data_IF_727889040373
#
_entry.id   IF_727889040373
#
_cell.length_a   1.000
_cell.length_b   1.000
_cell.length_c   1.000
_cell.angle_alpha   90.00
_cell.angle_beta   90.00
_cell.angle_gamma   90.00
#
_symmetry.space_group_name_H-M   'P 1'
#
loop_
_entity.id
_entity.type
_entity.pdbx_description
1 polymer ?
#
# COMPACT_ATOMS: atom_id res chain seq x y z
N UNK A 1 2.61 -19.98 -12.11
CA UNK A 1 1.85 -18.65 -12.43
C UNK A 1 1.35 -17.79 -10.94
N UNK A 2 1.65 -16.66 -10.87
CA UNK A 2 1.75 -15.58 -9.41
C UNK A 2 -0.08 -15.60 -9.63
N UNK A 3 -0.50 -15.64 -8.47
CA UNK A 3 -2.31 -15.98 -8.09
C UNK A 3 -2.51 -14.59 -8.24
N UNK A 4 -2.76 -13.29 -9.25
CA UNK A 4 -2.74 -11.85 -9.25
C UNK A 4 -3.67 -11.60 -7.85
N UNK A 5 -4.60 -12.82 -7.35
CA UNK A 5 -5.98 -12.19 -7.12
C UNK A 5 -5.81 -12.71 -5.07
N UNK A 6 -4.44 -13.05 -4.78
CA UNK A 6 -4.11 -14.01 -3.79
C UNK A 6 -4.51 -12.75 -2.31
N UNK A 7 -4.22 -11.31 -2.97
CA UNK A 7 -4.47 -10.25 -1.60
C UNK A 7 -6.24 -10.16 -1.59
N UNK A 8 -6.50 -10.40 -2.72
CA UNK A 8 -8.14 -9.92 -2.30
C UNK A 8 -9.00 -11.14 -1.84
N UNK A 9 -8.32 -12.79 -2.04
CA UNK A 9 -8.74 -13.77 -1.21
C UNK A 9 -8.41 -13.43 0.19
N UNK A 10 -7.29 -12.88 0.46
CA UNK A 10 -6.87 -12.95 1.83
C UNK A 10 -8.18 -11.38 2.32
N UNK A 11 -8.35 -10.61 2.02
CA UNK A 11 -8.99 -9.80 2.22
C UNK A 11 -10.72 -9.89 2.75
N UNK A 12 -10.93 -10.94 1.58
CA UNK A 12 -12.29 -11.70 1.82
C UNK A 12 -12.71 -12.57 2.68
N UNK A 13 -11.22 -12.94 4.10
CA UNK A 13 -11.40 -14.21 4.45
C UNK A 13 -12.55 -13.79 5.89
N UNK A 14 -13.09 -14.35 6.35
CA UNK A 14 -14.21 -14.55 7.37
C UNK A 14 -13.21 -14.66 8.28
N UNK A 15 -12.02 -15.53 8.74
CA UNK A 15 -11.78 -16.03 9.91
C UNK A 15 -10.07 -16.27 9.48
N UNK A 16 -9.61 -14.54 9.78
CA UNK A 16 -8.35 -14.48 9.02
C UNK A 16 -7.40 -15.78 10.08
N UNK A 17 -7.53 -15.63 11.35
CA UNK A 17 -6.72 -17.03 12.45
C UNK A 17 -6.53 -18.25 11.21
N UNK A 18 -7.29 -18.60 10.07
CA UNK A 18 -6.67 -19.40 9.24
C UNK A 18 -5.97 -19.20 8.60
N UNK A 19 -5.55 -18.09 8.60
CA UNK A 19 -4.04 -17.38 7.82
C UNK A 19 -2.62 -17.40 8.66
N UNK A 20 -1.80 -18.67 7.74
CA UNK A 20 -0.27 -18.84 8.58
C UNK A 20 0.49 -17.30 8.91
N UNK A 21 0.85 -17.90 10.66
CA UNK A 21 1.58 -16.54 10.88
C UNK A 21 2.88 -16.24 9.90
N UNK A 22 3.27 -16.71 8.80
CA UNK A 22 3.91 -16.77 8.31
C UNK A 22 3.68 -15.31 6.85
N UNK A 23 2.75 -15.32 6.68
CA UNK A 23 1.88 -14.56 6.08
C UNK A 23 1.38 -13.35 6.92
N UNK A 24 -0.04 -13.77 8.17
CA UNK A 24 -0.74 -12.88 8.65
C UNK A 24 0.03 -12.34 9.61
N UNK A 25 0.50 -10.68 9.88
CA UNK A 25 1.04 -9.85 11.14
C UNK A 25 -0.09 -9.82 12.47
N UNK A 26 -0.76 -8.98 11.99
CA UNK A 26 -1.97 -8.14 12.56
C UNK A 26 -3.38 -8.04 11.76
N UNK A 27 -4.27 -7.95 12.55
CA UNK A 27 -5.33 -7.40 12.08
C UNK A 27 -6.16 -6.58 12.52
N UNK A 28 -7.29 -6.19 12.19
CA UNK A 28 -8.67 -5.37 12.62
C UNK A 28 -9.57 -5.70 11.88
N UNK A 29 -10.47 -5.40 12.35
CA UNK A 29 -12.08 -5.39 11.66
C UNK A 29 -11.89 -5.13 10.24
N UNK A 30 -11.28 -4.14 9.80
CA UNK A 30 -11.67 -3.13 8.58
C UNK A 30 -10.32 -3.38 7.95
N UNK A 31 -8.94 -4.03 8.51
CA UNK A 31 -8.23 -3.85 8.20
C UNK A 31 -7.03 -5.41 8.11
N UNK A 32 -6.47 -5.85 7.26
CA UNK A 32 -5.22 -7.30 7.86
C UNK A 32 -3.80 -6.46 7.24
N UNK A 33 -2.90 -6.49 8.04
CA UNK A 33 -1.61 -6.52 7.59
C UNK A 33 -1.34 -7.91 7.53
N UNK A 34 -0.22 -8.11 6.30
CA UNK A 34 0.84 -8.85 5.76
C UNK A 34 2.36 -9.42 5.59
N UNK A 35 2.64 -10.13 6.08
CA UNK A 35 4.51 -9.84 5.12
C UNK A 35 4.37 -10.05 3.82
N UNK A 36 5.08 -9.34 3.04
CA UNK A 36 5.13 -9.12 1.44
C UNK A 36 5.74 -10.28 1.18
N UNK A 37 5.08 -10.95 0.39
CA UNK A 37 5.98 -12.57 -0.01
C UNK A 37 7.18 -12.44 -1.10
N UNK A 38 7.57 -11.55 -1.63
CA UNK A 38 8.83 -10.92 -2.13
C UNK A 38 9.29 -9.58 -1.95
N UNK A 39 9.65 -9.93 -0.74
CA UNK A 39 10.42 -8.43 0.30
C UNK A 39 11.03 -7.70 0.30
N UNK A 40 11.12 -6.42 -0.67
CA UNK A 40 12.20 -6.02 -1.15
C UNK A 40 12.97 -4.68 -0.11
N UNK A 41 12.58 -5.04 1.06
CA UNK A 41 13.53 -4.47 2.35
C UNK A 41 13.42 -5.45 3.18
N UNK A 42 14.32 -5.46 4.75
CA UNK A 42 14.58 -6.05 5.87
C UNK A 42 12.90 -6.14 6.12
N UNK A 43 12.14 -4.78 6.01
CA UNK A 43 10.73 -4.72 6.92
C UNK A 43 10.11 -4.27 5.72
N UNK A 44 8.98 -5.06 5.66
CA UNK A 44 8.33 -4.90 4.21
C UNK A 44 6.86 -5.39 4.63
N UNK A 45 5.56 -4.81 4.88
CA UNK A 45 4.36 -5.08 4.86
C UNK A 45 3.50 -4.72 3.78
N UNK A 46 2.40 -5.33 3.71
CA UNK A 46 1.33 -4.87 2.98
C UNK A 46 -0.07 -4.53 3.80
N UNK A 47 -0.30 -3.66 4.11
CA UNK A 47 -1.78 -3.26 4.65
C UNK A 47 -2.81 -3.52 4.13
N UNK A 48 -3.98 -3.99 4.14
CA UNK A 48 -4.63 -4.11 3.11
C UNK A 48 -6.02 -3.98 3.57
N UNK A 49 -7.07 -3.36 3.10
CA UNK A 49 -8.83 -3.16 3.46
C UNK A 49 -9.30 -4.67 3.61
N UNK A 50 -10.02 -4.57 4.51
CA UNK A 50 -11.14 -6.15 4.49
C UNK A 50 -12.07 -5.91 4.05
N UNK A 51 -12.80 -7.02 3.37
CA UNK A 51 -14.23 -6.27 2.71
C UNK A 51 -15.34 -6.63 3.10
N UNK A 52 -15.19 -6.99 4.53
CA UNK A 52 -16.26 -7.63 5.35
C UNK A 52 -16.42 -6.51 6.03
N UNK A 53 -18.11 -6.02 5.77
CA UNK A 53 -18.81 -4.98 6.42
C UNK A 53 -18.22 -3.48 5.91
N UNK A 54 -17.70 -3.30 4.73
CA UNK A 54 -17.04 -2.28 4.12
C UNK A 54 -18.34 -1.32 2.77
N UNK A 55 -18.87 -0.28 3.10
CA UNK A 55 -19.87 -0.56 1.78
C UNK A 55 -19.23 -0.26 0.52
N UNK A 56 -18.19 -0.45 0.16
CA UNK A 56 -17.71 -0.79 -0.98
C UNK A 56 -16.84 -1.96 -1.47
N UNK A 57 -17.69 -1.91 -2.84
CA UNK A 57 -16.96 -3.55 -3.50
C UNK A 57 -16.11 -3.63 -3.87
N UNK A 58 -15.89 -4.91 -3.90
CA UNK A 58 -14.43 -5.72 -4.50
C UNK A 58 -14.16 -4.63 -5.50
N UNK A 59 -14.66 -4.32 -6.50
CA UNK A 59 -14.12 -3.35 -7.37
C UNK A 59 -13.56 -2.49 -7.23
N UNK A 60 -14.10 -1.64 -6.43
CA UNK A 60 -14.04 -0.61 -5.90
C UNK A 60 -12.21 -0.17 -4.88
N UNK A 61 -12.45 -1.45 -4.61
CA UNK A 61 -11.01 -2.24 -3.67
C UNK A 61 -9.43 -2.94 -4.39
N UNK A 62 -10.37 -2.60 -5.46
CA UNK A 62 -9.23 -3.55 -6.81
C UNK A 62 -7.65 -2.43 -6.53
N UNK A 63 -7.86 -1.34 -6.85
CA UNK A 63 -6.63 -0.31 -6.75
C UNK A 63 -6.91 0.58 -5.95
N UNK A 64 -5.70 1.98 -5.96
CA UNK A 64 -6.06 2.87 -5.64
C UNK A 64 -6.75 3.84 -6.20
N UNK A 65 -6.45 3.58 -8.11
CA UNK A 65 -7.49 4.16 -8.84
C UNK A 65 -8.84 3.83 -8.45
N UNK A 66 -9.40 2.87 -8.76
CA UNK A 66 -10.40 2.49 -8.79
C UNK A 66 -11.54 3.12 -7.14
N UNK A 67 -10.61 3.03 -6.06
CA UNK A 67 -11.30 3.57 -5.01
C UNK A 67 -11.40 5.23 -4.84
N UNK A 68 -10.15 5.47 -5.78
CA UNK A 68 -10.61 7.05 -6.02
C UNK A 68 -11.95 7.50 -7.05
N UNK A 69 -12.52 6.37 -7.76
CA UNK A 69 -13.41 7.04 -8.06
C UNK A 69 -14.83 6.16 -7.66
N UNK A 70 -14.62 5.63 -6.49
CA UNK A 70 -15.84 5.38 -5.66
C UNK A 70 -16.37 6.56 -4.47
N UNK A 71 -17.58 6.50 -3.83
CA UNK A 71 -17.90 7.53 -3.24
C UNK A 71 -16.32 8.17 -2.54
N UNK A 72 -16.51 9.45 -2.08
CA UNK A 72 -15.66 10.36 -1.59
C UNK A 72 -15.26 10.06 -0.13
N UNK A 73 -15.98 10.17 0.21
CA UNK A 73 -16.21 9.61 1.96
C UNK A 73 -15.81 8.25 2.50
N UNK A 74 -16.16 7.30 1.28
CA UNK A 74 -16.45 6.26 2.26
C UNK A 74 -14.75 5.69 1.19
N UNK A 75 -13.90 6.07 0.30
CA UNK A 75 -12.91 6.28 -0.01
C UNK A 75 -11.69 6.68 0.93
N UNK A 76 -12.29 7.84 1.50
CA UNK A 76 -11.55 8.58 2.32
C UNK A 76 -11.37 8.02 3.61
N UNK A 77 -12.46 7.17 4.06
CA UNK A 77 -12.64 6.37 5.43
C UNK A 77 -11.62 5.11 5.38
N UNK A 78 -11.46 4.35 4.22
CA UNK A 78 -10.80 3.33 3.60
C UNK A 78 -9.32 3.15 3.85
N UNK A 79 -9.07 5.29 3.51
CA UNK A 79 -7.25 5.44 3.48
C UNK A 79 -6.99 6.06 5.43
N UNK A 80 -8.02 6.12 5.62
CA UNK A 80 -7.84 6.79 6.92
C UNK A 80 -7.74 5.38 7.84
N UNK A 81 -8.47 4.39 7.93
CA UNK A 81 -8.03 3.01 8.20
C UNK A 81 -6.90 2.57 8.06
N UNK A 82 -6.40 2.62 6.55
CA UNK A 82 -5.21 1.76 6.11
C UNK A 82 -3.88 2.94 6.98
N UNK A 83 -4.27 4.12 7.06
CA UNK A 83 -3.58 4.93 7.53
C UNK A 83 -2.97 4.84 9.31
N UNK A 84 -4.23 4.78 9.95
CA UNK A 84 -3.93 4.00 11.47
C UNK A 84 -3.27 3.10 11.72
N UNK A 85 -3.38 2.09 10.96
CA UNK A 85 -2.92 0.19 10.93
C UNK A 85 -1.46 0.62 10.59
N UNK A 86 -1.04 1.40 9.44
CA UNK A 86 0.69 1.60 9.00
C UNK A 86 1.30 2.45 9.78
N UNK A 87 0.62 2.86 10.56
CA UNK A 87 1.72 3.85 11.96
C UNK A 87 1.74 3.03 12.59
N UNK A 88 0.92 2.21 13.67
CA UNK A 88 1.14 1.31 13.91
C UNK A 88 2.09 -0.12 13.37
N UNK A 89 2.02 -0.29 12.30
CA UNK A 89 2.92 -1.36 11.72
C UNK A 89 4.65 -0.46 11.93
N UNK A 90 4.58 0.82 11.65
CA UNK A 90 5.73 1.66 11.31
C UNK A 90 6.52 1.32 13.17
N UNK A 91 5.65 1.67 13.95
CA UNK A 91 6.15 1.83 15.24
C UNK A 91 6.72 0.80 15.81
N UNK A 92 6.23 -0.61 14.88
CA UNK A 92 6.61 -2.02 15.34
C UNK A 92 8.05 -2.40 14.62
N UNK A 93 7.92 -1.84 13.59
CA UNK A 93 9.07 -1.69 12.78
C UNK A 93 9.97 -1.18 13.58
N UNK A 94 10.16 0.22 13.72
CA UNK A 94 11.10 0.97 14.41
C UNK A 94 11.66 0.40 15.93
N UNK A 95 10.46 0.01 16.44
CA UNK A 95 10.80 -0.87 18.16
C UNK A 95 11.86 -1.96 17.63
N UNK A 96 11.72 -2.76 16.33
CA UNK A 96 12.67 -3.86 16.02
C UNK A 96 13.95 -3.65 15.40
N UNK A 97 13.71 -2.30 14.75
CA UNK A 97 15.27 -1.58 14.08
C UNK A 97 16.01 -1.65 15.31
N UNK A 98 15.31 -0.92 16.37
CA UNK A 98 16.38 -0.60 17.82
C UNK A 98 16.73 -1.94 18.03
N UNK A 99 16.27 -3.17 18.49
CA UNK A 99 16.62 -3.93 19.14
C UNK A 99 17.77 -5.01 18.58
N UNK A 100 17.17 -4.68 17.22
CA UNK A 100 18.16 -5.98 16.21
C UNK A 100 19.42 -5.01 15.90
N UNK A 101 18.87 -3.60 15.38
CA UNK A 101 20.21 -2.95 14.90
C UNK A 101 21.07 -1.66 15.57
N UNK A 102 20.13 -0.97 16.71
CA UNK A 102 20.74 0.16 17.45
C UNK A 102 20.07 0.90 17.04
N UNK A 103 19.65 0.99 16.04
CA UNK A 103 18.97 2.57 15.48
C UNK A 103 18.06 2.49 14.59
N UNK A 104 17.81 3.32 14.31
CA UNK A 104 15.83 3.13 12.88
C UNK A 104 16.70 4.36 11.82
N UNK A 105 15.90 3.51 11.04
CA UNK A 105 15.97 4.33 9.80
C UNK A 105 14.60 4.28 9.23
N UNK A 106 14.66 5.04 8.13
CA UNK A 106 12.96 5.93 7.54
C UNK A 106 12.39 4.49 7.20
N UNK A 107 11.37 5.04 7.46
CA UNK A 107 9.88 3.96 6.75
C UNK A 107 8.94 4.30 5.95
N UNK A 108 9.01 4.15 4.66
CA UNK A 108 8.10 4.67 3.75
C UNK A 108 6.76 3.90 3.40
N UNK A 109 5.58 4.91 3.37
CA UNK A 109 4.30 4.30 3.56
C UNK A 109 3.83 5.22 2.35
N UNK A 110 3.02 4.14 1.67
CA UNK A 110 2.17 4.59 0.01
C UNK A 110 2.29 3.28 -1.11
N UNK A 111 1.61 3.71 -2.25
CA UNK A 111 0.86 2.96 -2.80
C UNK A 111 1.78 2.73 -4.55
N UNK A 112 1.43 1.87 -5.20
CA UNK A 112 2.10 1.57 -6.15
C UNK A 112 0.65 2.13 -7.26
N UNK A 113 0.75 2.90 -8.24
CA UNK A 113 -0.67 3.61 -9.05
C UNK A 113 -0.87 2.42 -9.60
N UNK A 114 0.04 1.46 -10.43
CA UNK A 114 0.09 0.40 -11.05
C UNK A 114 0.37 -0.89 -10.72
N UNK A 115 -0.27 -1.09 -9.15
CA UNK A 115 -0.23 -2.42 -8.91
C UNK A 115 0.11 -3.90 -9.80
N UNK A 116 0.93 -4.74 -9.29
CA UNK A 116 1.08 -6.03 -9.89
C UNK A 116 0.15 -6.93 -9.22
N UNK A 117 -0.73 -6.80 -8.43
CA UNK A 117 -1.86 -7.79 -7.97
C UNK A 117 -2.76 -6.66 -7.79
N UNK A 118 -4.07 -7.57 -7.92
CA UNK A 118 -5.39 -6.97 -7.21
C UNK A 118 -5.40 -6.75 -6.09
N UNK A 119 -6.54 -6.07 -5.30
CA UNK A 119 -6.74 -5.14 -4.10
C UNK A 119 -5.58 -4.57 -3.62
N UNK A 120 -6.36 -3.36 -3.29
CA UNK A 120 -5.87 -1.97 -2.76
C UNK A 120 -4.65 -2.83 -1.24
N UNK A 121 -3.48 -2.31 -1.39
CA UNK A 121 -2.54 -2.51 -0.05
C UNK A 121 -1.61 -1.30 -0.09
N UNK A 122 -1.43 -0.97 0.69
CA UNK A 122 -0.77 0.09 1.37
C UNK A 122 0.55 -0.39 1.89
N UNK A 123 1.83 -0.17 1.13
CA UNK A 123 3.05 -0.82 1.08
C UNK A 123 3.68 0.10 2.86
N UNK A 124 4.39 -1.01 3.44
CA UNK A 124 4.64 -0.17 4.58
C UNK A 124 6.64 -0.88 4.71
N UNK A 125 7.34 0.32 4.04
CA UNK A 125 8.39 -0.64 3.81
C UNK A 125 9.97 0.46 4.71
N UNK A 126 10.99 -0.62 5.08
CA UNK A 126 11.94 0.08 5.39
C UNK A 126 13.10 0.85 3.76
N UNK A 127 13.57 2.01 4.27
CA UNK A 127 14.52 2.66 2.97
C UNK A 127 15.84 1.88 2.38
N UNK A 128 16.04 0.80 3.23
CA UNK A 128 17.05 -0.06 2.82
C UNK A 128 17.27 -0.67 2.02
N UNK A 129 16.46 -1.46 1.34
CA UNK A 129 16.14 -1.57 -0.01
C UNK A 129 17.29 -2.33 -0.86
N UNK A 130 17.50 -3.74 0.34
CA UNK A 130 18.65 -4.66 0.43
C UNK A 130 18.21 -5.68 0.61
N UNK A 131 16.89 -6.61 -0.06
CA UNK A 131 17.00 -7.36 -0.02
C UNK A 131 17.05 -8.61 -1.24
N UNK A 132 17.36 -9.82 -0.80
CA UNK A 132 17.29 -10.46 -2.11
C UNK A 132 16.54 -10.20 -3.46
N UNK A 133 15.37 -9.72 -3.14
CA UNK A 133 14.41 -10.20 -4.29
C UNK A 133 14.28 -8.26 -4.83
N UNK A 134 15.06 -7.19 -4.48
CA UNK A 134 15.72 -6.65 -5.22
C UNK A 134 16.68 -7.14 -6.47
N UNK A 135 15.93 -7.39 -7.37
CA UNK A 135 17.01 -8.40 -8.29
C UNK A 135 16.98 -7.41 -9.84
N UNK A 136 16.94 -6.06 -9.85
CA UNK A 136 16.89 -5.17 -11.03
C UNK A 136 16.81 -3.84 -10.70
N UNK A 137 16.68 -3.15 -11.47
CA UNK A 137 16.30 -1.61 -12.18
C UNK A 137 14.88 -1.53 -11.52
N UNK A 138 14.26 -2.22 -12.28
CA UNK A 138 12.89 -1.97 -11.99
C UNK A 138 12.50 -2.18 -10.50
N UNK A 139 12.59 -2.33 -10.27
CA UNK A 139 12.64 -2.97 -8.34
C UNK A 139 13.18 -1.84 -7.91
N UNK A 140 14.44 -1.23 -7.89
CA UNK A 140 14.45 0.15 -7.32
C UNK A 140 13.38 1.51 -7.86
N UNK A 141 13.43 1.17 -9.29
CA UNK A 141 12.60 2.61 -9.49
C UNK A 141 11.30 2.74 -9.27
N UNK A 142 10.79 1.39 -8.91
CA UNK A 142 9.34 1.54 -8.30
C UNK A 142 9.17 1.89 -6.78
N UNK A 143 10.18 2.17 -6.18
CA UNK A 143 9.98 2.38 -4.91
C UNK A 143 10.69 3.84 -4.66
N UNK A 144 11.55 4.49 -5.46
CA UNK A 144 12.06 5.90 -5.90
C UNK A 144 11.13 6.84 -6.10
N UNK A 145 11.37 7.82 -4.81
CA UNK A 145 10.64 8.62 -4.39
C UNK A 145 10.36 10.10 -5.73
N UNK A 146 11.30 10.41 -6.04
CA UNK A 146 11.58 10.74 -7.40
C UNK A 146 10.31 10.56 -8.85
N UNK A 147 10.43 9.23 -9.26
CA UNK A 147 10.35 8.71 -10.45
C UNK A 147 8.40 8.36 -10.30
N UNK A 148 7.79 8.86 -9.21
CA UNK A 148 6.38 8.44 -9.47
C UNK A 148 5.74 7.37 -9.50
N UNK A 149 6.70 6.17 -9.43
CA UNK A 149 6.17 4.83 -9.04
C UNK A 149 5.54 4.29 -7.64
N UNK A 150 5.93 5.41 -7.07
CA UNK A 150 5.43 5.39 -5.26
C UNK A 150 4.60 6.96 -4.55
N UNK A 151 3.49 6.24 -4.43
CA UNK A 151 2.81 7.49 -3.97
C UNK A 151 2.92 7.49 -2.32
N UNK A 152 3.62 8.41 -1.70
CA UNK A 152 3.66 8.48 -0.70
C UNK A 152 1.81 8.53 -0.46
N UNK A 153 1.61 7.92 1.10
CA UNK A 153 0.32 7.96 1.70
C UNK A 153 -0.11 9.73 2.39
N UNK A 154 0.89 10.44 2.37
CA UNK A 154 0.59 11.38 3.02
C UNK A 154 0.23 12.48 1.70
N UNK A 155 0.50 12.03 0.77
CA UNK A 155 0.22 12.85 -0.67
C UNK A 155 -1.40 12.07 -1.37
N UNK A 156 -1.32 11.02 -1.17
CA UNK A 156 -2.82 10.52 -1.05
C UNK A 156 -3.69 11.17 -0.18
N UNK A 157 -3.39 11.01 0.94
CA UNK A 157 -4.21 11.74 1.80
C UNK A 157 -4.77 13.54 1.46
N UNK A 158 -3.63 13.54 1.41
CA UNK A 158 -4.02 15.39 0.96
C UNK A 158 -4.51 15.59 -0.04
N UNK A 159 -5.20 14.47 -1.28
CA UNK A 159 -5.78 15.28 -2.25
C UNK A 159 -7.46 15.18 -1.91
N UNK A 160 -7.69 14.66 -0.38
CA UNK A 160 -9.14 14.80 -0.01
C UNK A 160 -9.07 15.97 0.79
N UNK A 161 -8.82 16.56 1.53
CA UNK A 161 -8.15 17.77 2.41
C UNK A 161 -8.34 19.13 1.04
N UNK A 162 -8.23 18.71 -0.05
CA UNK A 162 -8.24 20.12 -1.27
C UNK A 162 -9.48 20.31 -1.19
N UNK A 163 -9.90 21.37 -2.18
CA UNK A 163 -11.08 22.00 -2.78
C UNK A 163 -11.53 20.41 -3.85
N UNK A 164 -13.09 20.23 -3.78
CA UNK A 164 -13.91 19.59 -4.16
C UNK A 164 -13.44 19.27 -5.56
N UNK A 165 -13.07 20.58 -5.65
CA UNK A 165 -12.23 20.78 -7.67
C UNK A 165 -11.18 19.77 -7.82
N UNK A 166 -9.86 20.08 -6.72
CA UNK A 166 -8.66 18.78 -7.21
C UNK A 166 -9.06 17.52 -6.93
N UNK A 167 -9.76 17.35 -6.00
CA UNK A 167 -9.90 15.79 -6.18
C UNK A 167 -10.78 15.28 -7.14
N UNK A 168 -11.79 16.06 -7.64
CA UNK A 168 -12.37 15.77 -8.51
C UNK A 168 -11.23 15.68 -9.79
N UNK A 169 -10.36 16.68 -10.06
CA UNK A 169 -9.30 16.50 -11.24
C UNK A 169 -8.58 15.41 -10.67
N UNK A 170 -8.16 15.01 -9.96
CA UNK A 170 -7.47 13.75 -9.56
C UNK A 170 -8.23 12.27 -9.78
N UNK A 171 -9.74 11.82 -9.70
CA UNK A 171 -10.22 11.14 -9.54
C UNK A 171 -10.48 10.88 -11.17
N UNK A 172 -10.43 12.37 -12.04
CA UNK A 172 -10.56 11.90 -13.36
C UNK A 172 -9.52 12.17 -14.11
N UNK A 173 -7.98 12.78 -13.67
CA UNK A 173 -6.92 12.27 -14.75
C UNK A 173 -6.70 11.16 -14.75
N UNK A 174 -7.23 11.04 -16.09
CA UNK A 174 -6.10 9.72 -16.65
C UNK A 174 -4.75 10.41 -16.83
N UNK A 175 -4.11 10.44 -15.64
CA UNK A 175 -3.05 11.42 -15.66
C UNK A 175 -1.77 11.41 -15.21
N UNK A 176 -0.79 11.76 -15.90
CA UNK A 176 0.38 11.60 -15.96
C UNK A 176 1.07 11.33 -14.72
N UNK A 177 0.13 12.06 -13.39
CA UNK A 177 0.86 11.94 -12.01
C UNK A 177 0.67 10.58 -11.80
N UNK A 178 -0.38 9.57 -12.47
CA UNK A 178 -0.74 8.18 -11.81
C UNK A 178 -0.15 7.68 -13.59
N UNK A 179 0.75 8.38 -14.21
CA UNK A 179 0.93 7.86 -15.49
C UNK A 179 2.11 8.65 -16.07
N UNK A 180 3.11 9.46 -14.90
CA UNK A 180 3.62 9.79 -15.78
C UNK A 180 5.00 8.66 -16.68
N UNK A 181 5.21 9.26 -18.01
CA UNK A 181 5.39 8.09 -18.79
C UNK A 181 7.23 8.19 -17.91
N UNK A 182 7.80 6.63 -18.27
CA UNK A 182 9.10 6.31 -18.14
C UNK A 182 9.78 6.84 -18.67
N UNK A 183 10.73 8.50 -18.42
CA UNK A 183 11.64 9.20 -19.22
C UNK A 183 12.48 7.86 -18.63
N UNK A 184 12.95 7.13 -19.84
CA UNK A 184 14.46 6.43 -19.49
C UNK A 184 15.15 6.96 -20.12
N UNK A 185 15.89 7.56 -18.83
CA UNK A 185 17.62 8.30 -19.25
C UNK A 185 18.44 7.08 -19.15
N UNK A 186 18.68 7.01 -20.49
CA UNK A 186 19.69 6.27 -21.28
C UNK A 186 20.96 6.32 -20.37
#
# INVERSE_FOLDING_TARGET
MSNLTILRTYAQKSNLASLPSSVLLTHTERTLTIFDAYPKSIFHFLVLPRTKDSPLTVFDLASLRTLLKSDKDDAQKVLTDLSEDAETVKAMIEEEMVKRYGFKWTVNMGFHPVPSMEHLHLHVISDDLCSPAMKNKKHYNSFHPKLGFFLHLSEVLSWFNGEASYFQTVRFMNSPLLLKPIVFYT
#
